data_IF_803433614946
#
_entry.id   IF_803433614946
#
_cell.length_a   1.000
_cell.length_b   1.000
_cell.length_c   1.000
_cell.angle_alpha   90.00
_cell.angle_beta   90.00
_cell.angle_gamma   90.00
#
_symmetry.space_group_name_H-M   'P 1'
#
loop_
_entity.id
_entity.type
_entity.pdbx_description
1 polymer ?
#
# COMPACT_ATOMS: atom_id res chain seq x y z
N UNK A 1 35.77 -13.50 -2.72
CA UNK A 1 35.95 -12.47 -3.97
C UNK A 1 35.01 -12.50 -4.68
N UNK A 2 33.73 -12.32 -5.22
CA UNK A 2 32.72 -12.11 -6.13
C UNK A 2 32.14 -11.25 -6.64
N UNK A 3 32.91 -10.01 -7.18
CA UNK A 3 31.72 -8.81 -7.19
C UNK A 3 31.69 -8.69 -8.99
N UNK A 4 31.40 -9.43 -9.82
CA UNK A 4 31.37 -9.36 -11.05
C UNK A 4 30.18 -8.71 -11.33
N UNK A 5 30.49 -7.01 -11.15
CA UNK A 5 29.51 -5.97 -11.32
C UNK A 5 29.42 -6.31 -13.02
N UNK A 6 28.04 -7.07 -13.53
CA UNK A 6 27.50 -6.43 -14.81
C UNK A 6 27.37 -4.94 -14.71
N UNK A 7 28.10 -4.08 -15.81
CA UNK A 7 27.36 -3.00 -16.11
C UNK A 7 26.31 -2.78 -16.97
N UNK A 8 25.65 -1.79 -16.70
CA UNK A 8 24.29 -1.54 -17.44
C UNK A 8 25.08 -1.02 -18.90
N UNK A 9 24.28 -1.24 -20.07
CA UNK A 9 24.85 -0.96 -21.58
C UNK A 9 23.93 0.45 -21.26
N UNK A 10 24.93 1.26 -22.14
CA UNK A 10 24.23 2.87 -22.20
C UNK A 10 23.11 2.97 -23.50
N UNK A 11 21.94 2.45 -23.48
CA UNK A 11 20.73 2.97 -24.34
C UNK A 11 20.63 4.24 -25.24
N UNK A 12 20.97 4.65 -26.02
CA UNK A 12 20.97 5.99 -26.50
C UNK A 12 19.04 6.56 -27.13
N UNK A 13 18.28 5.79 -26.37
CA UNK A 13 16.75 6.33 -26.28
C UNK A 13 16.31 7.04 -25.22
N UNK A 14 15.64 8.18 -25.27
CA UNK A 14 14.78 8.86 -24.70
C UNK A 14 14.03 8.45 -23.33
N UNK A 15 14.64 8.47 -22.35
CA UNK A 15 14.14 7.85 -21.09
C UNK A 15 12.34 7.99 -20.94
N UNK A 16 11.81 6.57 -21.29
CA UNK A 16 10.13 6.21 -20.33
C UNK A 16 9.97 6.89 -19.15
N UNK A 17 8.91 7.56 -18.74
CA UNK A 17 8.97 8.52 -17.70
C UNK A 17 9.24 7.52 -16.54
N UNK A 18 10.16 7.46 -15.37
CA UNK A 18 10.46 6.89 -14.41
C UNK A 18 9.28 6.72 -13.47
N UNK A 19 8.83 5.61 -13.68
CA UNK A 19 8.04 5.35 -12.37
C UNK A 19 9.33 4.48 -11.17
N UNK A 20 10.39 5.10 -10.90
CA UNK A 20 11.17 4.91 -10.26
C UNK A 20 11.02 5.58 -8.97
N UNK A 21 9.97 6.26 -8.83
CA UNK A 21 9.44 6.85 -7.55
C UNK A 21 8.21 6.28 -7.38
N UNK A 22 8.05 4.85 -7.45
CA UNK A 22 7.29 4.31 -5.94
C UNK A 22 7.83 5.40 -4.98
N UNK A 23 7.00 6.22 -4.77
CA UNK A 23 6.74 7.33 -3.27
C UNK A 23 6.50 6.23 -2.30
N UNK A 24 6.99 4.99 -1.71
CA UNK A 24 7.00 4.73 -0.62
C UNK A 24 6.90 5.64 0.52
N UNK A 25 5.76 5.88 0.19
CA UNK A 25 4.90 6.48 1.68
C UNK A 25 5.49 6.20 3.19
N UNK A 26 6.41 6.40 3.17
CA UNK A 26 6.94 6.90 4.31
C UNK A 26 5.89 7.27 6.06
N UNK A 27 4.89 7.72 5.31
CA UNK A 27 3.89 7.84 6.13
C UNK A 27 3.43 6.45 6.50
N UNK A 28 3.26 6.00 7.63
CA UNK A 28 2.77 5.06 8.50
C UNK A 28 1.74 6.15 8.81
N UNK A 29 0.78 6.56 8.23
CA UNK A 29 -0.76 7.26 8.43
C UNK A 29 -1.85 6.67 8.19
N UNK A 30 -2.93 6.22 9.32
CA UNK A 30 -4.33 5.79 9.08
C UNK A 30 -4.94 6.55 8.16
N UNK A 31 -5.52 5.91 7.02
CA UNK A 31 -6.48 6.60 6.14
C UNK A 31 -7.55 6.08 6.71
N UNK A 32 -8.82 7.00 5.96
CA UNK A 32 -9.70 6.62 5.96
C UNK A 32 -10.19 7.30 4.61
N UNK A 33 -10.98 6.21 4.03
CA UNK A 33 -11.62 6.71 2.42
C UNK A 33 -13.19 6.32 2.60
N UNK A 34 -13.87 6.58 1.92
CA UNK A 34 -15.31 6.39 1.65
C UNK A 34 -15.82 5.93 0.16
N UNK A 35 -16.36 5.41 -0.61
CA UNK A 35 -16.72 4.87 -1.49
C UNK A 35 -17.99 4.08 -1.33
N UNK A 36 -18.86 5.45 -1.77
CA UNK A 36 -19.95 4.66 -2.03
C UNK A 36 -21.23 4.22 -0.87
N UNK A 37 -20.93 2.95 -0.65
CA UNK A 37 -21.45 2.34 0.60
C UNK A 37 -20.57 1.77 1.18
N UNK A 38 -19.20 1.71 0.78
CA UNK A 38 -18.29 1.07 1.39
C UNK A 38 -17.38 1.97 2.07
N UNK A 39 -16.99 1.63 2.98
CA UNK A 39 -15.66 2.80 3.76
C UNK A 39 -14.40 1.34 3.90
N UNK A 40 -13.32 2.07 3.66
CA UNK A 40 -11.87 1.71 3.93
C UNK A 40 -10.92 2.65 4.74
N UNK A 41 -10.62 1.46 5.88
CA UNK A 41 -9.83 1.93 6.89
C UNK A 41 -8.43 0.98 6.84
N UNK A 42 -7.27 1.83 6.44
CA UNK A 42 -6.09 1.25 6.86
C UNK A 42 -5.93 1.74 8.34
N UNK A 43 -5.63 0.79 9.03
CA UNK A 43 -4.93 0.59 10.51
C UNK A 43 -3.64 0.62 10.99
N UNK A 44 -2.73 0.77 11.84
CA UNK A 44 -1.75 0.77 12.27
C UNK A 44 -1.19 -0.21 13.11
N UNK A 45 -2.23 -0.24 14.07
CA UNK A 45 -2.41 -1.24 15.02
C UNK A 45 -3.68 -2.02 15.42
N UNK A 46 -3.62 -2.65 16.47
CA UNK A 46 -5.27 -3.25 16.63
C UNK A 46 -5.58 -2.64 17.60
N UNK A 47 -5.22 -1.79 18.76
CA UNK A 47 -6.28 -0.97 19.18
C UNK A 47 -7.19 -0.11 18.42
N UNK A 48 -6.75 0.53 17.57
CA UNK A 48 -7.47 1.34 16.19
C UNK A 48 -8.41 0.30 15.37
N UNK A 49 -8.00 -0.87 15.25
CA UNK A 49 -8.85 -2.06 14.24
C UNK A 49 -10.21 -2.52 15.19
N UNK A 50 -9.86 -2.67 16.56
CA UNK A 50 -10.84 -2.96 17.62
C UNK A 50 -11.70 -1.55 17.99
N UNK A 51 -11.19 -0.10 17.31
CA UNK A 51 -12.24 0.98 17.63
C UNK A 51 -12.86 0.86 16.68
N UNK A 52 -12.34 0.58 15.03
CA UNK A 52 -13.20 0.33 14.21
C UNK A 52 -14.55 -0.38 13.94
N UNK A 53 -14.52 -1.50 14.82
CA UNK A 53 -15.54 -2.65 14.81
C UNK A 53 -16.68 -1.98 16.09
N UNK A 54 -16.00 -1.26 17.28
CA UNK A 54 -16.66 -0.63 18.25
C UNK A 54 -17.80 0.48 17.54
N UNK A 55 -17.07 1.04 17.07
CA UNK A 55 -17.85 2.69 16.54
C UNK A 55 -18.62 2.27 15.28
N UNK A 56 -18.29 0.92 14.63
CA UNK A 56 -19.24 0.64 13.59
C UNK A 56 -20.50 -1.00 13.80
N UNK A 57 -20.89 -1.14 14.55
CA UNK A 57 -21.28 -2.41 15.48
C UNK A 57 -22.05 -3.28 14.54
N UNK A 58 -23.01 -2.66 13.78
CA UNK A 58 -23.89 -3.44 13.12
C UNK A 58 -23.39 -3.43 11.25
N UNK A 59 -22.18 -3.14 11.33
CA UNK A 59 -21.37 -3.29 9.77
C UNK A 59 -20.84 -4.55 9.56
N UNK A 60 -20.55 -5.22 8.05
CA UNK A 60 -19.52 -6.04 7.97
C UNK A 60 -18.92 -5.58 7.32
N UNK A 61 -17.55 -7.01 7.83
CA UNK A 61 -16.45 -6.58 7.91
C UNK A 61 -15.07 -7.23 6.69
N UNK A 62 -14.34 -6.82 6.45
CA UNK A 62 -13.51 -7.57 5.24
C UNK A 62 -12.26 -7.25 5.38
N UNK A 63 -11.28 -7.91 6.30
CA UNK A 63 -9.74 -7.58 6.32
C UNK A 63 -9.12 -8.49 4.92
N UNK A 64 -8.30 -6.99 4.53
CA UNK A 64 -7.42 -7.36 3.49
C UNK A 64 -6.11 -6.80 4.05
N UNK A 65 -5.37 -8.48 3.95
CA UNK A 65 -4.01 -8.03 4.01
C UNK A 65 -3.32 -7.74 2.46
N UNK A 66 -2.67 -8.49 2.09
CA UNK A 66 -2.11 -8.37 0.51
C UNK A 66 -3.06 -8.03 -0.77
N UNK A 67 -4.76 -8.47 -0.35
CA UNK A 67 -5.69 -8.47 -1.29
C UNK A 67 -5.35 -9.14 -2.28
N UNK A 68 -4.33 -10.34 -2.19
CA UNK A 68 -4.41 -11.17 -3.42
C UNK A 68 -4.85 -12.21 -4.31
N UNK A 69 -6.26 -12.82 -3.34
CA UNK A 69 -6.88 -13.18 -3.87
C UNK A 69 -7.62 -13.21 -5.04
N UNK A 70 -7.89 -14.57 -5.96
CA UNK A 70 -8.39 -14.56 -7.46
C UNK A 70 -9.14 -15.36 -7.43
#
# INVERSE_FOLDING_TARGET
ELYKLKACPKSSEPSRPDFSKSQESTVEAEVHMEFGDAKFYKVLNIESLFEVFKNNPDATYVLNGANTAR
#
